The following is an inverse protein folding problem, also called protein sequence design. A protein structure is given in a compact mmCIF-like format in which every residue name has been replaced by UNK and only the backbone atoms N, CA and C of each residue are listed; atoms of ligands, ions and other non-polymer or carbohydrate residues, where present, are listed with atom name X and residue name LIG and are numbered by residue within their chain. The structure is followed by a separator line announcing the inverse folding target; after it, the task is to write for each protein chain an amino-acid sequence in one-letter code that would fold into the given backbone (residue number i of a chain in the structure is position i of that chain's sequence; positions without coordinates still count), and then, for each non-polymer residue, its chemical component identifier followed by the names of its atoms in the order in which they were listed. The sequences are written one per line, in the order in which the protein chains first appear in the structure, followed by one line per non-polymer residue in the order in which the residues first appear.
data_IF_714348705566
#
_entry.id   IF_714348705566
#
_cell.length_a   1.000
_cell.length_b   1.000
_cell.length_c   1.000
_cell.angle_alpha   90.00
_cell.angle_beta   90.00
_cell.angle_gamma   90.00
#
_symmetry.space_group_name_H-M   'P 1'
#
loop_
_entity.id
_entity.type
_entity.pdbx_description
1 polymer ?
#
# COMPACT_ATOMS: atom_id res chain seq x y z
N UNK A 1 -21.18 2.71 8.36
CA UNK A 1 -20.38 2.45 9.89
C UNK A 1 -19.56 1.45 9.82
N UNK A 2 -20.54 0.37 9.42
CA UNK A 2 -19.55 -1.28 9.81
C UNK A 2 -18.65 -1.08 8.32
N UNK A 3 -19.38 -1.02 6.97
CA UNK A 3 -19.40 -0.88 5.72
C UNK A 3 -17.98 -0.18 5.60
N UNK A 4 -18.22 1.08 5.95
CA UNK A 4 -16.96 1.85 5.59
C UNK A 4 -15.86 1.41 6.46
N UNK A 5 -15.94 0.99 7.99
CA UNK A 5 -14.15 0.73 8.53
C UNK A 5 -13.81 -0.83 7.76
N UNK A 6 -14.71 -1.16 7.17
CA UNK A 6 -13.96 -2.68 6.46
C UNK A 6 -13.74 -2.41 4.71
N UNK A 7 -14.15 -1.37 4.36
CA UNK A 7 -13.30 -0.47 3.25
C UNK A 7 -12.17 -0.28 3.63
N UNK A 8 -12.07 0.71 4.59
CA UNK A 8 -10.98 1.68 5.04
C UNK A 8 -9.79 0.24 5.52
N UNK A 9 -10.62 -0.85 6.16
CA UNK A 9 -9.39 -2.02 6.64
C UNK A 9 -8.77 -2.59 5.04
N UNK A 10 -9.34 -3.13 4.36
CA UNK A 10 -9.32 -3.37 3.08
C UNK A 10 -8.35 -2.49 1.87
N UNK A 11 -7.80 -1.53 1.92
CA UNK A 11 -7.36 -0.64 0.88
C UNK A 11 -6.06 -0.56 1.78
N UNK A 12 -6.12 -0.99 3.34
CA UNK A 12 -4.70 -0.46 3.83
C UNK A 12 -4.13 -2.06 3.93
N UNK A 13 -4.95 -3.68 3.76
CA UNK A 13 -4.52 -4.68 3.52
C UNK A 13 -4.15 -4.91 2.15
N UNK A 14 -4.61 -4.34 1.29
CA UNK A 14 -4.91 -5.24 -0.15
C UNK A 14 -4.59 -4.49 -1.33
N UNK A 15 -3.88 -3.11 -0.87
CA UNK A 15 -3.58 -1.78 -1.78
C UNK A 15 -1.88 -1.46 -1.67
N UNK A 16 -1.38 -1.77 -3.06
CA UNK A 16 -0.03 -1.88 -2.61
C UNK A 16 0.17 -0.36 -2.04
N UNK A 17 -0.42 0.91 -2.60
CA UNK A 17 -0.06 2.21 -2.32
C UNK A 17 -0.41 2.72 -0.53
N UNK A 18 -1.30 2.25 -0.27
CA UNK A 18 -2.32 2.41 1.02
C UNK A 18 -1.63 1.39 2.69
N UNK A 19 -0.68 0.25 1.75
CA UNK A 19 0.08 -0.51 2.90
C UNK A 19 1.10 -0.13 3.84
N UNK A 20 1.53 -0.54 4.45
CA UNK A 20 2.53 0.19 5.19
C UNK A 20 4.06 -0.17 4.71
N UNK A 21 5.09 0.85 4.86
CA UNK A 21 5.90 0.08 4.06
C UNK A 21 7.14 -0.63 4.96
N UNK A 22 7.61 -1.84 4.07
CA UNK A 22 8.00 -2.67 4.89
C UNK A 22 9.21 -2.66 5.53
N UNK A 23 10.11 -1.29 4.88
CA UNK A 23 11.35 -1.09 5.78
C UNK A 23 11.00 0.01 6.83
N UNK A 24 9.98 0.54 7.03
CA UNK A 24 9.45 1.87 7.86
C UNK A 24 7.96 2.09 8.10
N UNK A 25 7.33 0.97 8.91
CA UNK A 25 6.21 1.05 9.03
C UNK A 25 5.32 2.27 9.08
N UNK A 26 6.21 3.58 9.76
CA UNK A 26 5.48 4.56 9.95
C UNK A 26 5.00 5.77 9.08
N UNK A 27 5.27 5.01 7.25
CA UNK A 27 4.79 5.64 6.24
C UNK A 27 4.67 4.60 5.47
N UNK A 28 3.21 5.04 5.00
CA UNK A 28 3.39 4.56 3.97
C UNK A 28 3.93 4.23 2.32
N UNK A 29 3.52 3.16 0.89
CA UNK A 29 4.18 2.79 0.33
C UNK A 29 4.25 3.93 -0.55
N UNK A 30 2.89 4.78 -0.68
CA UNK A 30 2.90 6.08 -1.04
C UNK A 30 3.70 7.68 -0.95
N UNK A 31 3.44 7.07 0.54
CA UNK A 31 4.54 8.22 1.21
C UNK A 31 6.31 8.15 0.23
N UNK A 32 6.48 7.20 0.87
CA UNK A 32 7.97 6.39 0.32
C UNK A 32 7.95 6.95 -1.36
N UNK A 33 7.12 6.56 -1.93
CA UNK A 33 7.28 6.89 -3.18
C UNK A 33 7.13 8.91 -3.53
N UNK A 34 6.43 9.36 -3.00
CA UNK A 34 6.73 10.86 -2.89
C UNK A 34 7.71 11.29 -2.58
N UNK A 35 8.84 11.07 -1.53
CA UNK A 35 10.17 11.02 -1.10
C UNK A 35 10.93 10.82 -1.90
N UNK A 36 10.24 9.74 -2.81
CA UNK A 36 11.90 9.49 -4.06
C UNK A 36 11.65 10.16 -5.00
N UNK A 37 10.48 11.10 -5.31
CA UNK A 37 10.40 12.23 -6.56
C UNK A 37 8.83 11.64 -7.35
N UNK A 38 8.92 12.26 -8.43
CA UNK A 38 7.67 11.81 -9.05
C UNK A 38 7.81 10.57 -10.07
N UNK A 39 7.50 9.44 -9.07
CA UNK A 39 7.44 8.49 -9.39
C UNK A 39 6.46 7.81 -9.70
N UNK A 40 5.75 7.07 -10.05
CA UNK A 40 4.45 5.98 -10.11
C UNK A 40 4.81 4.74 -10.64
N UNK A 41 4.11 4.01 -9.72
CA UNK A 41 3.90 2.31 -10.21
C UNK A 41 3.06 2.10 -10.99
N UNK A 42 3.26 1.42 -11.86
CA UNK A 42 2.60 1.09 -13.29
C UNK A 42 1.94 -0.41 -12.96
N UNK A 43 2.84 -1.20 -12.69
CA UNK A 43 2.24 -2.19 -12.65
C UNK A 43 3.10 -3.01 -11.27
N UNK A 44 2.21 -4.27 -10.77
CA UNK A 44 3.42 -5.32 -9.91
C UNK A 44 2.26 -6.02 -9.92
N UNK A 45 3.31 -7.88 -9.88
CA UNK A 45 2.80 -9.01 -9.55
C UNK A 45 3.53 -9.50 -8.61
N UNK A 46 2.74 -10.40 -7.58
CA UNK A 46 3.05 -11.11 -6.84
C UNK A 46 2.71 -12.85 -6.69
N UNK A 47 4.15 -13.44 -7.10
CA UNK A 47 3.87 -14.67 -7.44
C UNK A 47 4.26 -15.55 -5.62
N UNK A 48 3.35 -16.46 -5.27
CA UNK A 48 4.01 -16.98 -4.19
C UNK A 48 3.47 -18.52 -4.04
N UNK A 49 4.67 -19.30 -4.06
CA UNK A 49 4.59 -20.61 -4.42
C UNK A 49 4.33 -21.31 -2.82
N UNK A 50 2.77 -21.91 -2.86
CA UNK A 50 2.53 -22.16 -1.18
C UNK A 50 3.04 -23.11 -0.18
#
# INVERSE_FOLDING_TARGET
KIADGKMGAFFKEQTLTAQAFVKDGSKSVEQYLKEAGDVKVTEFKRVALG
#
